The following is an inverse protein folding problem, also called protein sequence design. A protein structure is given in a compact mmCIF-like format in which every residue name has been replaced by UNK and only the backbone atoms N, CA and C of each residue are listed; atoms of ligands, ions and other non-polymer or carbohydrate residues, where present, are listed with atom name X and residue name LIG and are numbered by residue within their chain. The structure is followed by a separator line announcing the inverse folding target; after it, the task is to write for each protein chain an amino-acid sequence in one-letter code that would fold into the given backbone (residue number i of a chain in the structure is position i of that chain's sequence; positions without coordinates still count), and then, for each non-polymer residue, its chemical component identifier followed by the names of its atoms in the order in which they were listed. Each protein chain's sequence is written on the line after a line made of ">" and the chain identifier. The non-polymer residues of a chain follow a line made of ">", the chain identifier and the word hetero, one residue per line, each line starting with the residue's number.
data_IF_907922396419
#
_entry.id   IF_907922396419
#
_cell.length_a   1.000
_cell.length_b   1.000
_cell.length_c   1.000
_cell.angle_alpha   90.00
_cell.angle_beta   90.00
_cell.angle_gamma   90.00
#
_symmetry.space_group_name_H-M   'P 1'
#
loop_
_entity.id
_entity.type
_entity.pdbx_description
1 polymer ?
#
# COMPACT_ATOMS: atom_id res chain seq x y z
N UNK A 1 28.46 -47.00 -61.12
CA UNK A 1 28.56 -46.20 -62.47
C UNK A 1 28.07 -44.52 -62.25
N UNK A 2 29.12 -43.91 -62.62
CA UNK A 2 30.04 -43.69 -63.85
C UNK A 2 30.70 -42.59 -63.08
N UNK A 3 32.18 -42.49 -62.52
CA UNK A 3 32.88 -41.79 -62.47
C UNK A 3 33.02 -40.25 -63.64
N UNK A 4 33.41 -39.22 -63.02
CA UNK A 4 34.25 -38.29 -63.89
C UNK A 4 34.77 -37.34 -63.07
N UNK A 5 35.95 -37.21 -63.04
CA UNK A 5 37.57 -36.48 -62.76
C UNK A 5 37.75 -35.68 -63.47
N UNK A 6 37.98 -34.30 -63.28
CA UNK A 6 38.58 -33.82 -63.92
C UNK A 6 39.64 -32.82 -62.83
N UNK A 7 40.53 -32.62 -64.00
CA UNK A 7 42.02 -32.16 -63.18
C UNK A 7 42.37 -30.59 -62.48
N UNK A 8 43.34 -30.44 -61.96
CA UNK A 8 44.13 -29.22 -61.70
C UNK A 8 44.33 -28.32 -62.66
N UNK A 9 44.51 -27.29 -62.48
CA UNK A 9 45.68 -26.15 -62.66
C UNK A 9 45.49 -25.04 -62.09
N UNK A 10 46.86 -25.04 -61.34
CA UNK A 10 47.32 -24.02 -60.52
C UNK A 10 47.77 -22.76 -61.47
N UNK A 11 47.49 -21.45 -60.90
CA UNK A 11 48.09 -20.32 -61.66
C UNK A 11 48.25 -19.52 -60.38
N UNK A 12 49.73 -19.72 -59.63
CA UNK A 12 50.52 -19.12 -58.89
C UNK A 12 50.24 -17.31 -59.58
N UNK A 13 49.85 -16.42 -58.80
CA UNK A 13 50.16 -15.16 -58.78
C UNK A 13 50.54 -14.64 -57.76
N UNK A 14 51.78 -14.14 -57.69
CA UNK A 14 52.35 -13.43 -55.89
C UNK A 14 51.42 -11.31 -56.36
N UNK A 15 50.70 -11.87 -55.77
CA UNK A 15 50.36 -10.33 -54.94
C UNK A 15 50.85 -9.68 -53.59
N UNK A 16 51.70 -9.12 -53.68
CA UNK A 16 52.37 -8.43 -52.35
C UNK A 16 51.38 -7.60 -52.28
N UNK A 17 50.92 -8.16 -50.75
CA UNK A 17 50.20 -7.07 -49.44
C UNK A 17 50.74 -6.24 -49.73
N UNK A 18 50.43 -4.93 -49.61
CA UNK A 18 51.09 -4.12 -49.32
C UNK A 18 50.02 -3.44 -47.51
N UNK A 19 50.65 -4.23 -46.97
CA UNK A 19 49.83 -3.35 -45.05
C UNK A 19 49.95 -2.22 -45.21
N UNK A 20 48.97 -1.44 -45.69
CA UNK A 20 48.89 -0.01 -44.79
C UNK A 20 48.36 0.20 -43.03
N UNK A 21 49.42 0.23 -42.61
CA UNK A 21 49.27 1.01 -41.24
C UNK A 21 48.27 2.01 -41.04
N UNK A 22 46.97 1.33 -40.99
CA UNK A 22 46.06 2.54 -40.09
C UNK A 22 46.93 3.45 -39.09
N UNK A 23 46.66 4.81 -39.76
CA UNK A 23 47.52 5.90 -38.29
C UNK A 23 46.43 5.84 -37.16
N UNK A 24 46.09 5.18 -35.99
CA UNK A 24 45.28 5.76 -35.35
C UNK A 24 45.45 6.63 -35.08
N UNK A 25 44.03 7.96 -35.74
CA UNK A 25 43.55 9.04 -35.63
C UNK A 25 42.86 8.83 -33.79
N UNK A 26 43.49 9.81 -33.28
CA UNK A 26 42.91 9.78 -31.62
C UNK A 26 41.33 10.34 -31.95
N UNK A 27 40.91 9.38 -31.37
CA UNK A 27 39.06 9.13 -30.93
C UNK A 27 39.06 10.97 -30.55
N UNK A 28 37.91 11.36 -31.38
CA UNK A 28 37.58 12.44 -30.45
C UNK A 28 36.98 12.76 -29.16
N UNK A 29 37.71 13.81 -28.28
CA UNK A 29 36.96 13.67 -27.40
C UNK A 29 35.28 13.22 -26.75
N UNK A 30 35.35 12.55 -26.35
CA UNK A 30 34.28 12.18 -25.35
C UNK A 30 33.17 13.14 -24.80
N UNK A 31 31.80 13.98 -25.46
CA UNK A 31 31.45 15.08 -24.20
C UNK A 31 31.91 14.24 -22.26
N UNK A 32 31.84 15.46 -21.60
CA UNK A 32 31.81 14.83 -20.05
C UNK A 32 30.58 13.98 -20.12
N UNK A 33 30.25 13.05 -19.24
CA UNK A 33 29.26 12.41 -18.72
C UNK A 33 28.41 13.68 -18.25
N UNK A 34 26.99 13.53 -18.35
CA UNK A 34 26.12 14.44 -17.37
C UNK A 34 26.47 14.15 -16.09
N UNK A 35 25.82 15.10 -14.94
CA UNK A 35 26.37 15.26 -14.00
C UNK A 35 25.34 14.05 -13.27
N UNK A 36 26.02 13.08 -12.58
CA UNK A 36 25.07 12.13 -11.90
C UNK A 36 23.87 13.54 -10.86
N UNK A 37 22.91 13.04 -11.00
CA UNK A 37 21.30 12.90 -10.78
C UNK A 37 21.19 12.29 -9.16
N UNK A 38 20.93 13.51 -8.19
CA UNK A 38 20.16 12.57 -7.09
C UNK A 38 18.77 12.98 -6.74
N UNK A 39 17.74 12.06 -6.31
CA UNK A 39 16.58 12.01 -6.08
C UNK A 39 16.90 11.26 -4.39
N UNK A 40 16.32 12.63 -3.70
CA UNK A 40 16.70 12.16 -1.79
C UNK A 40 14.55 11.88 -1.72
N UNK A 41 14.65 10.94 -1.00
CA UNK A 41 13.72 10.30 -0.45
C UNK A 41 13.83 10.04 1.58
N UNK A 42 12.57 10.87 2.11
CA UNK A 42 12.85 10.56 3.58
C UNK A 42 11.92 9.83 3.89
N UNK A 43 11.73 8.52 4.87
CA UNK A 43 10.55 8.35 5.22
C UNK A 43 10.64 8.66 6.87
N UNK A 44 9.52 9.21 7.33
CA UNK A 44 9.00 10.04 8.25
C UNK A 44 8.10 9.05 9.20
N UNK A 45 8.72 8.85 10.66
CA UNK A 45 8.34 8.32 11.32
C UNK A 45 7.95 8.56 12.87
N UNK A 46 7.16 8.20 13.20
CA UNK A 46 7.08 8.23 15.36
C UNK A 46 8.09 7.53 16.00
N UNK A 47 8.68 7.80 16.91
CA UNK A 47 9.33 7.04 17.88
C UNK A 47 8.76 6.39 18.93
N UNK A 48 7.89 5.67 19.32
CA UNK A 48 7.52 5.15 20.44
C UNK A 48 5.83 5.57 19.90
N UNK A 49 5.48 5.57 18.55
CA UNK A 49 3.88 5.71 18.18
C UNK A 49 2.90 4.19 18.86
N UNK A 50 2.03 4.67 19.31
CA UNK A 50 1.05 3.55 19.91
C UNK A 50 1.01 2.31 18.93
N UNK A 51 0.68 2.93 17.71
CA UNK A 51 0.13 1.84 16.63
C UNK A 51 1.37 0.65 16.19
N UNK A 52 2.10 0.85 17.13
CA UNK A 52 3.45 0.09 16.88
C UNK A 52 3.87 -0.99 17.88
N UNK A 53 3.29 -0.43 19.67
CA UNK A 53 2.99 -1.16 20.42
C UNK A 53 2.72 -2.37 20.06
N UNK A 54 3.42 -3.52 21.11
CA UNK A 54 2.79 -4.54 20.68
C UNK A 54 1.60 -5.29 21.52
N UNK A 55 0.51 -5.36 20.64
CA UNK A 55 -0.52 -5.87 21.21
C UNK A 55 -1.01 -7.36 21.98
N UNK A 56 -1.59 -6.85 23.12
CA UNK A 56 -1.66 -7.73 24.50
C UNK A 56 -2.55 -8.40 24.54
N UNK A 57 -3.15 -9.50 24.53
CA UNK A 57 -4.36 -9.83 25.23
C UNK A 57 -4.59 -9.60 27.02
N UNK A 58 -5.35 -10.27 26.99
CA UNK A 58 -6.33 -9.94 28.75
C UNK A 58 -4.77 -10.71 29.60
N UNK A 59 -4.50 -11.37 29.28
CA UNK A 59 -3.19 -12.30 29.74
C UNK A 59 -2.00 -11.86 29.72
N UNK A 60 -1.53 -10.82 29.08
CA UNK A 60 -0.60 -10.03 28.69
C UNK A 60 0.35 -10.79 28.07
N UNK A 61 -0.08 -11.60 26.96
CA UNK A 61 0.04 -12.61 26.00
C UNK A 61 0.71 -11.42 24.74
N UNK A 62 1.83 -11.34 24.22
CA UNK A 62 1.71 -10.98 22.80
C UNK A 62 1.12 -11.56 21.54
N UNK A 63 0.34 -10.71 21.31
CA UNK A 63 -0.63 -11.48 19.94
C UNK A 63 0.28 -10.73 18.76
N UNK A 64 0.33 -9.58 18.29
CA UNK A 64 1.01 -8.98 17.29
C UNK A 64 1.80 -8.19 17.57
N UNK A 65 2.81 -8.28 17.17
CA UNK A 65 4.11 -7.07 17.20
C UNK A 65 4.24 -6.27 15.60
N UNK A 66 3.14 -5.43 15.80
CA UNK A 66 3.53 -4.41 14.23
C UNK A 66 5.04 -3.75 13.93
N UNK A 67 5.35 -3.75 13.35
CA UNK A 67 6.41 -2.57 12.78
C UNK A 67 6.47 -1.55 12.19
N UNK A 68 7.06 -0.37 11.91
CA UNK A 68 7.07 0.73 11.23
C UNK A 68 7.62 0.02 9.92
N UNK A 69 6.72 0.53 8.39
CA UNK A 69 7.31 -0.03 7.68
C UNK A 69 8.33 0.69 6.63
N UNK A 70 9.63 0.82 7.13
CA UNK A 70 10.07 1.02 6.79
C UNK A 70 11.43 0.35 6.19
N UNK A 71 10.99 -1.05 6.56
CA UNK A 71 11.88 -2.33 5.38
C UNK A 71 11.25 -2.02 4.20
N UNK A 72 10.39 -2.05 4.26
CA UNK A 72 9.53 -1.66 2.59
C UNK A 72 9.76 -0.96 2.05
N UNK A 73 10.31 0.07 2.01
CA UNK A 73 10.98 1.44 1.42
C UNK A 73 12.17 1.00 0.97
N UNK A 74 12.48 0.48 2.19
CA UNK A 74 14.65 -0.22 1.81
C UNK A 74 14.01 -0.95 0.90
N UNK A 75 13.58 -2.11 0.66
CA UNK A 75 13.41 -3.43 -0.31
C UNK A 75 13.04 -2.27 -2.12
N UNK A 76 12.18 -1.20 -1.94
CA UNK A 76 12.17 -0.59 -2.73
C UNK A 76 13.33 0.52 -3.45
N UNK A 77 14.19 0.72 -2.23
CA UNK A 77 15.52 1.30 -3.24
C UNK A 77 16.41 0.09 -3.15
N UNK A 78 16.62 -1.22 -2.82
CA UNK A 78 17.39 -2.14 -3.41
C UNK A 78 17.09 -2.43 -4.80
N UNK A 79 15.70 -2.65 -4.86
CA UNK A 79 14.99 -3.00 -6.29
C UNK A 79 16.09 -1.45 -7.52
N UNK A 80 15.61 -0.46 -7.02
CA UNK A 80 16.49 0.42 -7.60
C UNK A 80 17.97 0.51 -8.48
N UNK A 81 18.60 -0.31 -7.08
CA UNK A 81 20.17 -0.27 -7.50
C UNK A 81 20.72 -0.34 -8.70
N UNK A 82 19.91 -1.58 -9.48
CA UNK A 82 20.21 -1.71 -11.06
C UNK A 82 20.07 -0.74 -12.09
N UNK A 83 18.99 0.04 -11.67
CA UNK A 83 18.84 1.34 -12.55
C UNK A 83 19.67 2.49 -12.49
N UNK A 84 20.12 2.56 -11.28
CA UNK A 84 20.90 3.91 -10.78
C UNK A 84 22.22 4.17 -11.97
N UNK A 85 22.92 3.36 -12.66
CA UNK A 85 23.64 3.44 -13.89
C UNK A 85 23.39 3.94 -15.02
N UNK A 86 21.50 2.97 -15.46
CA UNK A 86 20.73 3.47 -16.64
C UNK A 86 20.65 4.81 -16.54
N UNK A 87 20.02 5.20 -15.10
CA UNK A 87 19.28 6.63 -15.18
C UNK A 87 20.51 7.64 -14.91
N UNK A 88 21.60 7.23 -15.00
CA UNK A 88 22.62 8.18 -14.12
C UNK A 88 22.33 9.16 -12.93
N UNK A 89 21.07 8.17 -12.08
CA UNK A 89 20.11 8.92 -10.95
C UNK A 89 20.37 8.47 -9.78
N UNK A 90 20.81 8.57 -8.55
CA UNK A 90 21.30 7.96 -7.22
C UNK A 90 20.12 8.11 -6.84
N UNK A 91 19.57 7.86 -6.16
CA UNK A 91 18.17 7.18 -5.23
C UNK A 91 18.68 6.82 -3.50
N UNK A 92 18.41 7.97 -2.64
CA UNK A 92 18.87 7.97 -1.83
C UNK A 92 17.50 7.87 -0.54
N UNK A 93 17.29 6.95 0.33
CA UNK A 93 16.43 6.73 1.77
C UNK A 93 17.15 7.44 2.76
N UNK A 94 16.47 8.76 3.47
CA UNK A 94 16.83 8.91 5.15
C UNK A 94 15.56 9.22 5.96
N UNK A 95 16.26 8.47 6.78
CA UNK A 95 15.28 7.73 7.72
C UNK A 95 14.77 9.39 9.10
N UNK A 96 14.19 9.52 9.25
CA UNK A 96 13.53 11.30 10.07
C UNK A 96 12.49 10.67 11.69
N UNK A 97 13.33 10.25 12.12
CA UNK A 97 12.61 9.82 13.70
C UNK A 97 12.05 11.05 14.27
N UNK A 98 10.80 10.99 14.76
CA UNK A 98 10.10 12.41 15.65
C UNK A 98 9.78 11.39 16.96
N UNK A 99 9.20 12.84 17.91
CA UNK A 99 8.82 11.70 18.94
C UNK A 99 7.55 11.90 19.21
N UNK A 100 6.94 13.08 18.41
CA UNK A 100 5.59 13.53 18.46
C UNK A 100 5.01 13.81 17.57
N UNK A 101 3.22 13.57 16.69
CA UNK A 101 2.69 13.81 16.21
C UNK A 101 2.94 15.56 15.18
N UNK A 102 3.23 16.17 16.60
CA UNK A 102 3.28 17.71 16.23
C UNK A 102 4.77 17.96 15.78
N UNK A 103 5.77 17.16 16.03
CA UNK A 103 7.01 17.27 15.37
C UNK A 103 7.06 16.81 13.95
N UNK A 104 6.30 16.13 13.65
CA UNK A 104 6.08 15.37 12.01
C UNK A 104 6.52 16.58 11.45
N UNK A 105 5.25 17.73 11.18
CA UNK A 105 5.90 18.51 10.20
C UNK A 105 6.78 19.90 10.86
N UNK A 106 7.53 20.15 11.20
CA UNK A 106 8.53 21.03 11.39
C UNK A 106 9.83 19.82 11.06
N UNK A 107 9.83 19.03 11.02
CA UNK A 107 11.04 17.67 10.28
C UNK A 107 11.11 17.91 9.10
N UNK A 108 9.73 17.33 8.66
CA UNK A 108 9.18 17.39 7.04
C UNK A 108 9.90 18.21 6.21
N UNK A 109 9.81 19.78 6.75
CA UNK A 109 10.00 21.37 6.68
C UNK A 109 11.43 21.45 6.50
N UNK A 110 12.12 21.04 7.44
CA UNK A 110 13.42 20.90 7.64
C UNK A 110 14.07 20.51 6.70
N UNK A 111 13.71 19.17 6.11
CA UNK A 111 13.99 18.13 5.24
C UNK A 111 13.76 18.68 3.36
N UNK A 112 12.40 19.19 3.99
CA UNK A 112 12.78 19.57 2.57
C UNK A 112 13.46 21.25 2.43
N UNK A 113 13.47 21.94 2.68
CA UNK A 113 14.93 23.15 2.97
C UNK A 113 15.99 22.41 2.39
N UNK A 114 15.82 21.27 2.75
CA UNK A 114 17.86 20.67 2.12
C UNK A 114 17.71 20.41 1.58
N UNK A 115 15.96 19.89 0.44
CA UNK A 115 16.58 19.97 -0.78
C UNK A 115 15.93 17.95 -0.92
N UNK A 116 15.30 17.71 0.10
CA UNK A 116 14.35 16.65 0.01
C UNK A 116 12.99 16.55 -0.30
N UNK A 117 12.59 16.08 -1.92
CA UNK A 117 11.23 16.50 -2.04
C UNK A 117 10.06 15.50 -2.32
N UNK A 118 10.36 14.22 -1.82
CA UNK A 118 10.11 12.44 -1.65
C UNK A 118 9.80 12.35 -0.25
N UNK A 119 8.38 12.62 0.53
CA UNK A 119 8.16 11.85 2.04
C UNK A 119 7.56 10.55 1.97
N UNK A 120 7.82 9.45 2.52
CA UNK A 120 7.40 8.37 2.86
C UNK A 120 6.73 8.71 4.07
N UNK A 121 5.28 9.64 4.83
CA UNK A 121 4.93 9.67 6.12
C UNK A 121 3.82 8.48 6.81
N UNK A 122 4.46 7.90 7.82
CA UNK A 122 4.43 6.57 8.49
C UNK A 122 3.97 8.13 10.01
N UNK A 123 2.63 8.31 10.70
CA UNK A 123 2.09 9.18 10.85
C UNK A 123 0.68 9.05 11.26
N UNK A 124 0.18 9.03 12.66
CA UNK A 124 -1.84 8.91 12.52
C UNK A 124 -2.00 10.14 11.93
N UNK A 125 -3.43 9.89 11.76
CA UNK A 125 -4.36 10.93 11.15
C UNK A 125 -3.68 12.73 11.44
N UNK A 126 -3.57 12.74 13.04
CA UNK A 126 -3.60 13.78 13.86
C UNK A 126 -2.72 14.61 13.47
N UNK A 127 -1.29 14.05 12.75
CA UNK A 127 -0.05 14.83 12.62
C UNK A 127 -0.52 15.37 11.03
N UNK A 128 -1.50 15.07 10.44
CA UNK A 128 -1.56 15.34 8.63
C UNK A 128 -2.05 17.00 8.63
N UNK A 129 -2.75 17.51 10.03
CA UNK A 129 -3.33 18.67 9.27
C UNK A 129 -2.03 19.88 9.66
N UNK A 130 -1.25 19.66 9.93
CA UNK A 130 -0.07 20.82 10.53
C UNK A 130 1.17 20.13 9.30
N UNK A 131 0.98 19.50 8.74
CA UNK A 131 1.59 18.77 7.44
C UNK A 131 1.45 19.37 6.43
N UNK A 132 -0.08 19.17 6.11
CA UNK A 132 -0.59 19.97 4.96
C UNK A 132 -0.72 21.75 5.12
N UNK A 133 -0.96 21.98 6.10
CA UNK A 133 -0.54 23.71 6.02
C UNK A 133 0.53 23.89 5.72
N UNK A 134 1.77 23.33 6.58
CA UNK A 134 3.14 23.99 6.73
C UNK A 134 4.08 23.56 5.06
N UNK A 135 3.38 22.75 4.43
CA UNK A 135 3.72 22.24 3.18
C UNK A 135 3.10 22.61 2.08
N UNK A 136 1.69 23.56 2.03
CA UNK A 136 0.94 24.11 0.83
C UNK A 136 1.88 25.26 0.01
N UNK A 137 1.85 24.61 -1.02
CA UNK A 137 2.85 25.03 -2.53
C UNK A 137 3.94 24.74 -2.10
N UNK A 138 4.76 24.16 -1.52
CA UNK A 138 6.06 23.61 -1.71
C UNK A 138 6.34 22.71 -2.63
N UNK A 139 7.26 22.51 -3.35
CA UNK A 139 7.59 21.83 -4.14
C UNK A 139 7.94 19.76 -3.60
N UNK A 140 6.98 19.42 -3.09
CA UNK A 140 7.57 18.25 -1.86
C UNK A 140 6.12 17.03 -2.49
N UNK A 141 6.03 16.49 -2.71
CA UNK A 141 5.06 14.81 -2.63
C UNK A 141 4.96 14.42 -1.33
N UNK A 142 4.41 14.14 -0.52
CA UNK A 142 4.33 13.51 0.81
C UNK A 142 3.15 12.29 0.52
N UNK A 143 3.56 11.01 0.67
CA UNK A 143 3.03 9.86 0.58
C UNK A 143 2.63 9.27 1.74
N UNK A 144 1.63 9.01 2.02
CA UNK A 144 1.03 8.04 3.10
C UNK A 144 0.81 7.00 2.88
N UNK A 145 1.60 5.94 4.05
CA UNK A 145 1.92 5.02 3.93
C UNK A 145 1.39 3.74 5.05
N UNK A 146 0.67 4.59 6.17
CA UNK A 146 -0.13 3.60 7.34
C UNK A 146 -1.67 4.47 7.56
N UNK A 147 -1.92 5.85 7.20
CA UNK A 147 -3.12 6.21 7.65
C UNK A 147 -4.55 6.10 7.11
N UNK A 148 -5.40 5.12 7.36
CA UNK A 148 -6.22 4.79 6.90
C UNK A 148 -7.13 5.48 6.34
N UNK A 149 -7.79 6.54 7.22
CA UNK A 149 -8.85 7.02 7.83
C UNK A 149 -9.52 8.45 6.52
N UNK A 150 -10.52 8.10 6.70
CA UNK A 150 -11.23 8.87 5.46
C UNK A 150 -11.28 10.35 5.36
N UNK A 151 -11.10 11.17 6.65
CA UNK A 151 -11.21 12.41 7.30
C UNK A 151 -9.89 12.48 6.17
N UNK A 152 -8.84 12.23 5.89
CA UNK A 152 -7.30 12.85 5.07
C UNK A 152 -8.07 12.91 3.45
N UNK A 153 -8.85 11.70 2.94
CA UNK A 153 -9.44 12.11 1.61
C UNK A 153 -10.66 12.79 1.47
N UNK A 154 -10.97 13.42 2.51
CA UNK A 154 -12.31 13.88 2.51
C UNK A 154 -12.24 16.05 2.80
N UNK A 155 -11.85 15.59 3.64
CA UNK A 155 -11.81 17.48 4.95
C UNK A 155 -10.10 17.67 4.71
N UNK A 156 -9.33 16.56 4.34
CA UNK A 156 -8.06 17.48 4.38
C UNK A 156 -7.32 16.81 3.49
N UNK A 157 -7.96 16.99 2.11
CA UNK A 157 -6.91 16.75 1.03
C UNK A 157 -6.07 18.17 0.72
N UNK A 158 -4.80 17.66 0.01
CA UNK A 158 -3.67 18.51 -0.57
C UNK A 158 -3.46 18.08 -1.56
N UNK A 159 -2.90 19.23 -2.61
CA UNK A 159 -2.17 18.70 -3.76
C UNK A 159 -0.94 17.84 -3.64
N UNK A 160 -0.08 18.27 -2.71
CA UNK A 160 0.96 17.53 -2.03
C UNK A 160 0.87 16.16 -1.42
N UNK A 161 -0.11 15.88 -1.25
CA UNK A 161 -0.46 14.39 -0.87
C UNK A 161 -0.83 13.66 -1.60
N UNK A 162 -0.54 12.20 -1.56
CA UNK A 162 -0.81 11.10 -2.18
C UNK A 162 -1.13 9.55 -0.74
N UNK A 163 -2.06 9.51 -1.15
CA UNK A 163 -2.50 8.35 0.13
C UNK A 163 -2.39 7.09 -0.81
N UNK A 164 -1.24 6.77 -0.50
CA UNK A 164 -0.77 5.20 -1.35
C UNK A 164 -1.32 3.60 0.03
N UNK A 165 -1.70 4.03 1.42
CA UNK A 165 -1.98 3.12 1.76
C UNK A 165 -3.77 3.37 2.03
N UNK A 166 -4.42 2.18 1.91
CA UNK A 166 -6.11 2.87 1.39
C UNK A 166 -7.26 2.76 2.45
N UNK A 167 -8.13 3.50 2.57
CA UNK A 167 -8.80 4.40 3.33
C UNK A 167 -9.48 3.05 4.00
N UNK A 168 -10.36 3.64 4.82
CA UNK A 168 -11.38 2.68 5.63
C UNK A 168 -12.25 2.36 4.52
N UNK A 169 -12.73 2.99 3.91
CA UNK A 169 -14.11 3.21 2.94
C UNK A 169 -13.92 1.97 2.20
N UNK A 170 -12.18 2.18 1.35
CA UNK A 170 -12.11 1.14 0.46
C UNK A 170 -12.11 -0.35 1.07
N UNK A 171 -11.29 -0.49 2.36
CA UNK A 171 -11.03 -1.52 2.72
C UNK A 171 -12.49 -2.57 3.20
N UNK A 172 -13.64 -1.83 3.57
CA UNK A 172 -15.16 -1.91 3.75
C UNK A 172 -15.78 -2.62 2.82
N UNK A 173 -15.15 -1.81 1.70
CA UNK A 173 -16.48 -2.16 0.15
C UNK A 173 -15.88 -2.95 -0.45
N UNK A 174 -13.84 -3.24 -0.11
CA UNK A 174 -13.91 -4.83 -0.67
C UNK A 174 -14.13 -5.85 0.35
N UNK A 175 -14.69 -5.84 1.68
CA UNK A 175 -15.06 -6.84 2.42
C UNK A 175 -16.68 -6.70 1.98
N UNK A 176 -17.39 -5.94 1.98
CA UNK A 176 -18.80 -6.14 1.63
C UNK A 176 -19.09 -6.63 0.46
N UNK A 177 -18.17 -6.24 -0.77
CA UNK A 177 -18.67 -6.45 -1.88
C UNK A 177 -18.27 -8.33 -2.01
N UNK A 178 -17.49 -8.75 -1.21
CA UNK A 178 -17.11 -10.26 -1.25
C UNK A 178 -18.21 -10.65 -0.34
N UNK A 179 -18.90 -9.83 0.81
CA UNK A 179 -19.94 -10.89 1.13
C UNK A 179 -20.97 -11.00 0.57
N UNK A 180 -21.50 -9.51 -0.01
CA UNK A 180 -23.00 -9.48 -0.96
C UNK A 180 -22.55 -10.68 -1.98
N UNK A 181 -21.73 -10.89 -2.77
CA UNK A 181 -21.29 -11.69 -3.56
C UNK A 181 -21.53 -13.10 -3.58
N UNK A 182 -20.65 -13.66 -1.96
CA UNK A 182 -21.27 -15.02 -1.75
C UNK A 182 -22.89 -14.84 -1.23
N UNK A 183 -23.71 -14.26 -1.19
CA UNK A 183 -24.99 -13.73 -1.16
C UNK A 183 -25.28 -13.59 0.70
N UNK A 184 -24.26 -13.33 1.26
CA UNK A 184 -23.91 -13.50 2.57
C UNK A 184 -24.34 -11.86 3.31
N UNK A 185 -25.81 -11.48 3.53
CA UNK A 185 -26.28 -9.91 3.18
C UNK A 185 -26.66 -9.66 4.40
N UNK A 186 -27.13 -10.70 4.87
CA UNK A 186 -27.72 -9.82 6.55
C UNK A 186 -26.43 -9.86 7.46
N UNK A 187 -26.51 -8.82 8.24
CA UNK A 187 -24.80 -8.96 8.78
C UNK A 187 -25.14 -8.48 10.16
N UNK A 188 -24.37 -8.96 11.18
CA UNK A 188 -24.89 -8.84 13.00
C UNK A 188 -23.26 -8.14 13.13
N UNK A 189 -23.31 -6.77 13.53
CA UNK A 189 -21.86 -6.48 13.72
C UNK A 189 -22.07 -6.08 15.31
N UNK A 190 -20.54 -6.54 15.82
CA UNK A 190 -19.82 -6.38 17.21
C UNK A 190 -18.68 -5.27 17.18
N UNK A 191 -19.11 -3.93 17.57
CA UNK A 191 -18.20 -2.56 18.20
C UNK A 191 -17.74 -2.90 19.19
N UNK A 192 -16.10 -2.58 19.22
CA UNK A 192 -15.56 -2.14 20.41
C UNK A 192 -15.24 -1.10 20.72
N UNK A 193 -14.95 -0.44 22.09
CA UNK A 193 -14.98 0.49 22.59
C UNK A 193 -13.81 1.92 22.36
N UNK A 194 -13.19 1.19 20.97
CA UNK A 194 -11.81 2.24 21.32
C UNK A 194 -12.31 3.23 19.60
N UNK A 195 -11.85 4.49 19.57
CA UNK A 195 -12.55 5.31 18.51
C UNK A 195 -12.47 4.85 16.93
N UNK A 196 -10.95 3.71 16.73
CA UNK A 196 -10.38 3.01 15.89
C UNK A 196 -11.75 2.13 15.34
N UNK A 197 -12.36 1.03 16.58
CA UNK A 197 -13.22 0.35 16.14
C UNK A 197 -14.64 1.07 15.82
N UNK A 198 -14.81 2.23 16.00
CA UNK A 198 -16.29 2.72 15.95
C UNK A 198 -15.80 3.84 14.39
N UNK A 199 -14.26 4.21 14.03
CA UNK A 199 -14.82 4.58 12.63
C UNK A 199 -14.46 2.94 11.91
N UNK A 200 -14.34 2.29 12.35
CA UNK A 200 -14.13 0.87 10.99
C UNK A 200 -15.52 0.46 10.85
N UNK A 201 -16.27 0.44 12.35
CA UNK A 201 -17.92 0.06 12.40
C UNK A 201 -18.80 1.10 11.35
N UNK A 202 -18.44 2.22 11.58
CA UNK A 202 -18.52 3.59 10.50
C UNK A 202 -18.63 3.35 8.95
N UNK A 203 -17.64 2.86 8.54
CA UNK A 203 -16.86 2.86 7.36
C UNK A 203 -17.84 1.26 6.82
N UNK A 204 -17.56 0.58 7.66
CA UNK A 204 -18.59 -0.98 7.23
C UNK A 204 -19.75 -0.23 6.92
N UNK A 205 -21.02 0.17 8.01
CA UNK A 205 -22.18 0.31 7.65
C UNK A 205 -22.27 1.13 6.52
N UNK A 206 -21.73 2.25 6.05
CA UNK A 206 -21.59 3.03 4.72
C UNK A 206 -21.35 1.98 3.87
N UNK A 207 -20.10 1.34 3.60
CA UNK A 207 -19.85 -0.43 2.55
C UNK A 207 -21.39 -0.89 2.60
N UNK A 208 -21.76 -1.40 3.63
CA UNK A 208 -22.74 -1.87 3.81
C UNK A 208 -24.62 -1.44 2.92
N UNK A 209 -24.74 -0.39 3.05
CA UNK A 209 -25.60 0.35 2.50
C UNK A 209 -25.41 0.62 1.27
N UNK A 210 -24.43 1.09 0.87
CA UNK A 210 -23.84 0.96 -1.11
C UNK A 210 -23.57 -0.01 -1.76
N UNK A 211 -23.77 -1.07 -1.22
CA UNK A 211 -23.70 -2.44 -1.63
C UNK A 211 -24.90 -3.36 -1.25
N UNK A 212 -25.81 -2.84 -0.49
CA UNK A 212 -27.17 -3.12 -0.15
C UNK A 212 -27.10 -4.40 0.28
N UNK A 213 -26.17 -4.88 1.61
CA UNK A 213 -26.24 -5.13 2.95
C UNK A 213 -27.19 -4.82 3.46
N UNK A 214 -27.62 -5.65 4.80
CA UNK A 214 -28.29 -5.15 5.78
C UNK A 214 -27.82 -5.63 6.84
N UNK A 215 -28.01 -4.42 7.97
CA UNK A 215 -27.32 -5.03 9.33
C UNK A 215 -28.40 -5.44 9.96
N UNK A 216 -28.45 -6.00 10.75
CA UNK A 216 -29.50 -6.52 11.15
C UNK A 216 -29.75 -6.09 12.14
N UNK A 217 -28.17 -6.15 13.16
CA UNK A 217 -27.89 -5.84 14.82
C UNK A 217 -26.68 -5.20 14.82
N UNK A 218 -26.59 -4.17 15.78
CA UNK A 218 -25.17 -3.63 16.15
C UNK A 218 -25.03 -3.81 18.08
N UNK A 219 -24.40 -4.60 17.94
CA UNK A 219 -23.78 -5.08 19.49
C UNK A 219 -22.43 -4.32 20.03
N UNK A 220 -22.84 -3.49 21.11
CA UNK A 220 -21.46 -3.12 21.84
C UNK A 220 -20.63 -4.21 22.72
N UNK A 221 -19.48 -4.11 22.56
CA UNK A 221 -18.87 -4.88 23.37
C UNK A 221 -17.37 -4.01 23.87
N UNK A 222 -17.58 -3.92 25.51
CA UNK A 222 -16.84 -3.78 26.00
C UNK A 222 -15.85 -5.02 27.24
N UNK A 223 -14.40 -5.10 26.59
CA UNK A 223 -13.53 -5.80 27.14
C UNK A 223 -13.19 -5.08 28.42
N UNK A 224 -13.01 -6.23 29.71
CA UNK A 224 -12.87 -5.42 30.49
C UNK A 224 -12.33 -6.58 31.54
N UNK A 225 -11.21 -6.48 32.45
CA UNK A 225 -10.78 -7.03 33.33
C UNK A 225 -11.83 -7.45 34.85
N UNK A 226 -12.90 -7.02 34.79
CA UNK A 226 -13.54 -7.65 35.55
C UNK A 226 -14.09 -9.18 34.85
N UNK A 227 -14.52 -10.23 35.56
CA UNK A 227 -15.20 -11.43 35.13
C UNK A 227 -16.70 -11.03 34.97
N UNK A 228 -17.39 -9.95 35.61
CA UNK A 228 -18.63 -9.74 35.16
C UNK A 228 -19.13 -9.08 33.89
N UNK A 229 -17.97 -8.10 33.64
CA UNK A 229 -17.97 -7.48 32.58
C UNK A 229 -17.88 -8.63 31.30
N UNK A 230 -17.51 -9.86 31.38
CA UNK A 230 -17.06 -10.87 30.38
C UNK A 230 -18.22 -11.44 30.47
N UNK A 231 -18.77 -11.51 31.23
CA UNK A 231 -20.13 -12.57 30.96
C UNK A 231 -21.18 -11.84 30.51
N UNK A 232 -21.08 -10.40 30.74
CA UNK A 232 -22.17 -9.88 29.46
C UNK A 232 -21.63 -9.39 28.15
N UNK A 233 -20.08 -9.74 28.01
CA UNK A 233 -20.01 -9.49 26.65
C UNK A 233 -19.93 -10.94 26.02
N UNK A 234 -20.26 -12.20 26.69
CA UNK A 234 -19.90 -13.17 26.05
C UNK A 234 -20.46 -13.14 24.56
N UNK A 235 -19.89 -13.75 23.32
CA UNK A 235 -20.15 -13.47 22.01
C UNK A 235 -21.84 -14.09 22.10
N UNK A 236 -22.04 -15.41 22.67
CA UNK A 236 -23.15 -16.14 22.29
C UNK A 236 -24.12 -15.60 23.09
N UNK A 237 -24.21 -14.68 24.04
CA UNK A 237 -25.30 -13.32 24.45
C UNK A 237 -25.67 -12.53 23.37
N UNK A 238 -24.17 -11.92 23.06
CA UNK A 238 -24.13 -11.08 22.26
C UNK A 238 -24.85 -11.46 20.48
N UNK A 239 -24.65 -12.84 20.34
CA UNK A 239 -25.02 -13.43 19.05
C UNK A 239 -26.46 -13.81 19.16
N UNK A 240 -27.06 -13.86 20.53
CA UNK A 240 -29.07 -14.34 20.75
C UNK A 240 -30.14 -13.06 20.32
N UNK A 241 -29.97 -12.96 19.22
CA UNK A 241 -30.74 -12.06 18.47
C UNK A 241 -32.30 -12.80 18.07
N UNK A 242 -32.96 -12.31 17.94
CA UNK A 242 -34.35 -12.50 17.51
C UNK A 242 -34.49 -12.82 15.84
N UNK A 243 -33.59 -12.50 15.36
CA UNK A 243 -33.10 -11.98 13.62
C UNK A 243 -32.16 -13.08 13.12
N UNK A 244 -32.73 -13.37 12.17
CA UNK A 244 -31.71 -14.85 11.35
C UNK A 244 -30.07 -13.31 10.61
N UNK A 245 -28.60 -14.06 10.69
CA UNK A 245 -27.60 -12.97 10.46
C UNK A 245 -26.61 -14.32 9.32
N UNK A 246 -26.23 -13.83 8.24
CA UNK A 246 -25.19 -14.45 7.61
C UNK A 246 -23.83 -14.88 8.02
N UNK A 247 -23.29 -13.37 8.56
CA UNK A 247 -22.08 -13.27 8.83
C UNK A 247 -22.11 -12.62 9.91
N UNK A 248 -21.26 -12.95 10.95
CA UNK A 248 -20.98 -11.53 11.83
C UNK A 248 -19.26 -10.72 11.99
N UNK A 249 -19.53 -9.91 11.69
CA UNK A 249 -18.68 -8.66 11.32
C UNK A 249 -18.39 -7.84 12.76
N UNK A 250 -16.87 -8.33 12.94
CA UNK A 250 -16.23 -7.53 14.55
C UNK A 250 -15.25 -6.46 14.23
N UNK A 251 -15.52 -5.32 14.68
CA UNK A 251 -14.22 -4.33 14.64
C UNK A 251 -13.71 -4.62 16.16
N UNK A 252 -12.30 -4.60 16.42
CA UNK A 252 -11.94 -4.93 17.65
C UNK A 252 -10.38 -4.87 17.30
N UNK A 253 -9.97 -3.52 17.69
CA UNK A 253 -8.70 -3.24 17.00
C UNK A 253 -7.62 -3.70 18.40
N UNK A 254 -8.12 -3.75 19.66
CA UNK A 254 -7.57 -4.81 20.32
C UNK A 254 -7.37 -6.24 20.63
N UNK A 255 -7.68 -6.92 19.45
CA UNK A 255 -7.40 -8.21 19.24
C UNK A 255 -8.35 -9.17 20.52
N UNK A 256 -8.49 -8.23 21.70
CA UNK A 256 -8.72 -9.48 23.00
C UNK A 256 -9.92 -10.12 22.82
N UNK A 257 -11.00 -9.61 22.21
CA UNK A 257 -12.64 -10.22 22.26
C UNK A 257 -12.44 -10.79 20.67
N UNK A 258 -12.44 -10.33 19.60
CA UNK A 258 -12.47 -11.22 18.22
C UNK A 258 -12.07 -12.96 18.49
N UNK A 259 -10.82 -12.91 19.09
CA UNK A 259 -9.99 -14.19 19.02
C UNK A 259 -11.56 -15.56 19.45
N UNK A 260 -12.22 -15.00 20.72
CA UNK A 260 -13.00 -16.13 20.84
C UNK A 260 -14.23 -16.29 20.18
N UNK A 261 -14.66 -15.05 19.42
CA UNK A 261 -16.35 -15.19 18.86
C UNK A 261 -16.47 -16.57 18.23
N UNK A 262 -15.64 -16.97 16.98
CA UNK A 262 -15.86 -17.64 15.92
C UNK A 262 -15.96 -18.53 17.13
N UNK A 263 -15.76 -19.24 18.13
CA UNK A 263 -16.12 -20.21 18.45
C UNK A 263 -17.12 -20.15 19.82
N UNK A 264 -17.48 -19.10 19.96
CA UNK A 264 -18.60 -19.33 21.01
C UNK A 264 -19.81 -18.47 20.13
N UNK A 265 -20.18 -18.04 19.25
CA UNK A 265 -21.35 -17.76 18.84
C UNK A 265 -22.62 -18.77 19.11
N UNK A 266 -23.85 -17.96 19.35
CA UNK A 266 -24.93 -19.20 19.30
C UNK A 266 -25.35 -20.07 18.34
N UNK A 267 -25.00 -19.75 17.08
CA UNK A 267 -25.22 -20.50 15.43
C UNK A 267 -23.40 -20.34 15.05
N UNK A 268 -22.78 -20.94 14.48
CA UNK A 268 -21.94 -21.15 14.04
C UNK A 268 -22.34 -19.75 12.66
N UNK A 269 -21.24 -19.53 12.72
CA UNK A 269 -21.33 -18.10 11.24
C UNK A 269 -20.08 -17.87 11.00
N UNK A 270 -19.72 -17.49 9.55
CA UNK A 270 -18.17 -17.01 9.33
C UNK A 270 -17.94 -15.49 10.36
N UNK A 271 -16.90 -15.43 10.55
CA UNK A 271 -16.75 -14.01 11.48
C UNK A 271 -15.46 -13.55 10.33
N UNK A 272 -15.63 -12.20 10.43
CA UNK A 272 -14.80 -11.25 9.72
C UNK A 272 -14.79 -9.74 10.04
N UNK A 273 -14.03 -8.52 9.57
CA UNK A 273 -13.56 -7.68 10.32
C UNK A 273 -12.13 -7.84 10.92
N UNK A 274 -12.04 -7.62 12.04
CA UNK A 274 -11.02 -7.66 12.59
C UNK A 274 -9.73 -9.11 12.89
N UNK A 275 -10.92 -10.08 12.13
CA UNK A 275 -10.03 -11.60 12.57
C UNK A 275 -10.67 -12.66 11.66
N UNK A 276 -9.54 -13.79 10.78
CA UNK A 276 -10.58 -14.60 10.25
C UNK A 276 -10.25 -13.63 8.67
N UNK A 277 -11.90 -13.53 7.74
CA UNK A 277 -11.71 -12.50 6.67
C UNK A 277 -11.15 -11.52 7.07
N UNK A 278 -9.92 -10.26 6.89
CA UNK A 278 -9.81 -9.38 7.06
C UNK A 278 -9.72 -8.73 5.57
N UNK A 279 -10.10 -7.50 5.28
CA UNK A 279 -9.46 -6.81 3.96
C UNK A 279 -8.52 -5.94 4.60
N UNK A 280 -7.72 -6.16 3.56
CA UNK A 280 -6.13 -5.53 3.75
C UNK A 280 -5.39 -5.30 2.07
N UNK A 281 -4.84 -4.27 2.36
CA UNK A 281 -4.05 -3.44 1.54
C UNK A 281 -2.70 -4.65 0.55
N UNK A 282 -2.09 -5.45 1.72
CA UNK A 282 -1.01 -6.41 1.29
C UNK A 282 -1.35 -7.69 2.42
N UNK A 283 -1.20 -8.67 1.82
CA UNK A 283 -0.97 -10.48 2.57
C UNK A 283 0.40 -10.90 1.93
N UNK A 284 0.84 -11.90 3.23
CA UNK A 284 2.18 -12.16 2.60
C UNK A 284 1.95 -13.63 1.65
N UNK A 285 0.65 -14.54 2.02
CA UNK A 285 0.12 -15.51 1.20
C UNK A 285 -0.38 -15.04 -0.10
N UNK A 286 0.02 -13.79 -0.44
CA UNK A 286 -0.38 -13.38 -1.88
C UNK A 286 0.47 -14.41 -2.84
N UNK A 287 -0.08 -15.06 -3.58
CA UNK A 287 0.96 -16.13 -4.28
C UNK A 287 1.12 -15.53 -5.86
N UNK A 288 0.40 -14.46 -6.08
CA UNK A 288 0.44 -14.46 -7.87
C UNK A 288 1.25 -13.17 -8.11
N UNK A 289 1.38 -12.87 -9.53
CA UNK A 289 1.34 -11.33 -9.92
C UNK A 289 3.20 -10.51 -9.23
N UNK A 290 4.13 -11.76 -8.94
CA UNK A 290 5.48 -11.24 -8.62
C UNK A 290 5.46 -11.33 -7.15
N UNK A 291 4.37 -11.04 -6.21
CA UNK A 291 4.70 -11.23 -5.00
C UNK A 291 5.04 -11.96 -4.07
N UNK A 292 5.19 -13.43 -4.52
CA UNK A 292 5.67 -14.10 -3.63
C UNK A 292 7.53 -13.91 -3.87
N UNK A 293 8.20 -12.81 -4.74
CA UNK A 293 9.56 -12.57 -5.10
C UNK A 293 9.52 -11.59 -4.10
N UNK A 294 8.51 -10.08 -3.71
CA UNK A 294 8.41 -9.26 -3.09
C UNK A 294 8.28 -10.05 -1.45
N UNK A 295 7.42 -10.47 -1.49
CA UNK A 295 7.58 -11.70 0.08
C UNK A 295 8.97 -11.55 0.23
N UNK A 296 9.63 -12.60 -0.66
CA UNK A 296 11.20 -13.26 -0.19
C UNK A 296 11.98 -12.16 -0.08
N UNK A 297 12.23 -11.01 -0.71
CA UNK A 297 12.94 -10.05 -0.64
C UNK A 297 12.67 -9.45 0.87
N UNK A 298 11.39 -9.26 1.63
CA UNK A 298 11.40 -8.78 2.05
C UNK A 298 11.35 -9.26 3.52
N UNK A 299 10.65 -10.16 3.62
CA UNK A 299 11.45 -11.23 4.68
C UNK A 299 12.34 -11.97 5.09
N UNK A 300 13.14 -11.71 3.90
CA UNK A 300 15.09 -12.06 4.15
C UNK A 300 15.52 -10.32 4.58
N UNK A 301 14.80 -9.48 4.68
CA UNK A 301 15.66 -8.39 5.14
C UNK A 301 15.02 -7.78 6.90
N UNK A 302 13.97 -8.03 6.63
CA UNK A 302 12.97 -8.49 7.76
C UNK A 302 13.22 -9.10 8.99
N UNK A 303 14.37 -10.03 8.71
CA UNK A 303 14.39 -11.11 10.06
C UNK A 303 14.04 -12.06 10.39
N UNK A 304 12.88 -12.35 9.27
CA UNK A 304 11.85 -13.68 8.90
C UNK A 304 10.54 -13.12 9.24
N UNK A 305 10.53 -11.38 9.41
CA UNK A 305 8.99 -10.60 9.55
C UNK A 305 8.14 -10.71 8.45
N UNK A 306 7.03 -11.07 8.25
CA UNK A 306 6.70 -10.96 6.62
C UNK A 306 5.61 -9.71 6.29
N UNK A 307 5.55 -9.44 5.33
CA UNK A 307 5.02 -7.92 4.83
C UNK A 307 3.67 -7.47 5.06
N UNK A 308 3.40 -6.73 5.73
CA UNK A 308 1.83 -6.33 5.53
C UNK A 308 1.16 -4.80 4.51
N UNK A 309 0.75 -4.43 4.93
CA UNK A 309 0.24 -3.62 4.19
C UNK A 309 0.69 -2.27 3.80
N UNK A 310 1.14 -1.83 5.56
CA UNK A 310 1.73 -0.12 5.16
C UNK A 310 3.36 -0.54 4.48
N UNK A 311 3.53 -1.64 4.60
CA UNK A 311 5.39 -1.97 4.17
C UNK A 311 4.87 -2.21 2.26
N UNK A 312 3.84 -2.25 2.47
CA UNK A 312 3.26 -2.66 0.76
C UNK A 312 3.51 -1.16 0.24
N UNK A 313 2.54 -0.38 1.19
CA UNK A 313 2.44 1.11 0.96
C UNK A 313 3.39 1.47 0.53
N UNK A 314 4.31 1.34 1.46
CA UNK A 314 5.80 2.22 1.69
C UNK A 314 6.92 1.53 0.28
N UNK A 315 6.87 0.16 0.06
CA UNK A 315 7.21 0.12 -0.92
C UNK A 315 6.85 0.26 -2.24
N UNK A 316 5.75 0.27 -3.02
CA UNK A 316 5.20 0.66 -3.87
C UNK A 316 5.30 2.17 -4.84
N UNK A 317 5.46 2.50 -2.53
CA UNK A 317 5.92 4.67 -2.90
C UNK A 317 6.98 4.83 -3.59
N UNK A 318 8.03 3.88 -3.43
CA UNK A 318 9.37 4.05 -3.76
C UNK A 318 9.21 3.52 -5.03
N UNK A 319 8.77 2.78 -5.62
CA UNK A 319 8.36 2.11 -7.27
C UNK A 319 8.01 3.29 -7.93
N UNK A 320 7.12 4.31 -7.74
CA UNK A 320 6.30 5.11 -8.50
C UNK A 320 6.92 6.10 -8.69
N UNK A 321 8.04 6.67 -7.54
CA UNK A 321 8.84 7.07 -7.64
C UNK A 321 10.31 6.84 -8.72
N UNK A 322 10.78 5.74 -8.25
CA UNK A 322 11.77 5.24 -9.21
C UNK A 322 11.24 5.35 -10.59
N UNK A 323 10.17 4.77 -10.99
CA UNK A 323 9.61 3.90 -12.24
C UNK A 323 8.89 5.81 -13.02
N UNK A 324 9.01 6.77 -12.46
CA UNK A 324 8.67 8.25 -12.64
C UNK A 324 10.71 8.42 -13.25
N UNK A 325 11.12 8.37 -12.96
CA UNK A 325 12.36 8.66 -12.96
C UNK A 325 12.72 8.08 -14.22
N UNK A 326 12.84 7.11 -14.66
CA UNK A 326 12.79 5.79 -15.01
C UNK A 326 12.12 6.28 -16.70
N UNK A 327 10.76 6.51 -16.56
CA UNK A 327 9.96 6.64 -17.84
C UNK A 327 10.18 7.85 -18.04
N UNK A 328 10.02 9.38 -17.12
CA UNK A 328 10.40 10.42 -17.86
C UNK A 328 11.89 10.66 -18.14
N UNK A 329 13.02 9.94 -17.56
CA UNK A 329 14.40 9.86 -17.77
C UNK A 329 14.85 11.44 -17.36
N UNK A 330 14.29 11.48 -16.14
CA UNK A 330 14.94 12.91 -15.06
C UNK A 330 14.33 12.86 -14.23
N UNK A 331 15.49 13.60 -13.22
CA UNK A 331 15.01 13.76 -11.58
C UNK A 331 14.50 15.03 -11.15
N UNK A 332 14.16 15.92 -12.49
CA UNK A 332 13.90 16.83 -12.03
C UNK A 332 11.98 16.90 -11.51
N UNK A 333 11.92 17.55 -10.17
CA UNK A 333 10.54 17.04 -9.40
C UNK A 333 9.45 17.30 -10.21
N UNK A 334 9.12 18.50 -10.93
CA UNK A 334 7.97 18.94 -11.71
C UNK A 334 7.34 17.72 -12.70
N UNK A 335 8.45 17.25 -13.19
CA UNK A 335 8.22 15.71 -14.17
C UNK A 335 8.19 15.21 -13.86
N UNK A 336 8.37 14.63 -12.39
CA UNK A 336 7.94 13.27 -11.76
C UNK A 336 7.14 13.32 -11.80
N UNK A 337 6.74 14.84 -10.59
CA UNK A 337 5.32 14.73 -10.14
C UNK A 337 3.95 15.14 -11.12
N UNK A 338 4.18 15.21 -11.94
CA UNK A 338 3.38 15.34 -13.33
C UNK A 338 3.07 13.42 -13.51
N UNK A 339 4.21 12.91 -13.74
CA UNK A 339 4.11 11.83 -14.33
C UNK A 339 3.45 10.91 -12.94
N UNK A 340 3.94 10.96 -11.94
CA UNK A 340 2.83 10.38 -10.95
C UNK A 340 1.67 10.74 -10.97
N UNK A 341 1.20 11.66 -10.46
CA UNK A 341 -0.53 12.47 -10.52
C UNK A 341 -1.22 12.10 -11.62
N UNK A 342 -0.60 12.31 -13.16
CA UNK A 342 -0.72 11.45 -14.36
C UNK A 342 -1.48 10.18 -14.57
N UNK A 343 -2.03 9.99 -15.68
CA UNK A 343 -3.31 9.13 -16.14
C UNK A 343 -1.55 8.06 -15.97
N UNK A 344 -1.42 7.73 -15.22
CA UNK A 344 0.23 6.33 -15.56
C UNK A 344 -0.25 4.98 -14.61
N UNK A 345 0.04 4.02 -14.87
CA UNK A 345 0.36 2.82 -14.41
C UNK A 345 1.35 2.30 -14.12
N UNK A 346 1.26 2.21 -12.40
CA UNK A 346 2.12 1.23 -12.13
C UNK A 346 2.29 -0.04 -11.45
N UNK A 347 3.22 -1.05 -11.66
CA UNK A 347 2.92 -2.49 -10.93
C UNK A 347 3.10 -2.93 -9.67
N UNK A 348 1.70 -2.91 -9.10
CA UNK A 348 2.11 -3.11 -7.36
C UNK A 348 1.78 -4.48 -7.24
N UNK A 349 2.15 -5.31 -7.86
CA UNK A 349 1.68 -6.84 -7.61
C UNK A 349 0.71 -7.52 -7.69
N UNK A 350 -0.17 -6.82 -7.68
CA UNK A 350 -1.63 -7.10 -7.12
C UNK A 350 -2.52 -7.75 -8.08
N UNK A 351 -2.19 -7.26 -9.72
CA UNK A 351 -3.21 -8.13 -10.87
C UNK A 351 -3.34 -6.98 -11.52
N UNK A 352 -4.06 -5.65 -10.48
CA UNK A 352 -4.78 -4.47 -11.18
C UNK A 352 -3.75 -3.57 -11.05
N UNK A 353 -3.19 -2.71 -12.29
CA UNK A 353 -2.35 -1.81 -12.41
C UNK A 353 -2.73 -0.46 -11.29
N UNK A 354 -2.05 -0.04 -10.62
CA UNK A 354 -2.14 0.53 -9.60
C UNK A 354 -2.51 1.83 -10.02
N UNK A 355 -2.92 3.43 -10.00
CA UNK A 355 -2.63 4.94 -10.19
C UNK A 355 -3.23 6.05 -9.20
N UNK A 356 -3.11 7.10 -9.44
CA UNK A 356 -3.71 7.95 -8.67
C UNK A 356 -5.01 8.26 -9.16
N UNK A 357 -6.14 8.43 -8.32
CA UNK A 357 -7.35 9.34 -8.55
C UNK A 357 -6.82 11.00 -8.59
N UNK A 358 -7.82 11.59 -9.44
CA UNK A 358 -7.36 12.87 -9.77
C UNK A 358 -7.85 14.05 -9.02
N UNK A 359 -9.14 13.32 -8.17
CA UNK A 359 -9.78 14.21 -7.45
C UNK A 359 -9.17 13.91 -5.72
N UNK A 360 -8.44 13.08 -5.50
CA UNK A 360 -8.39 12.72 -3.47
C UNK A 360 -7.24 12.32 -3.58
N UNK A 361 -6.70 12.04 -4.46
CA UNK A 361 -4.98 11.83 -4.72
C UNK A 361 -4.66 10.48 -3.87
N UNK A 362 -6.37 9.39 -3.56
CA UNK A 362 -5.78 8.18 -3.14
C UNK A 362 -5.24 7.10 -4.41
N UNK A 363 -4.79 5.99 -4.16
CA UNK A 363 -3.82 5.54 -4.85
C UNK A 363 -4.96 4.17 -5.06
N UNK A 364 -5.18 3.80 -6.31
CA UNK A 364 -6.26 2.77 -6.97
C UNK A 364 -5.19 1.56 -6.74
N UNK A 365 -6.01 0.77 -6.31
CA UNK A 365 -5.33 -0.83 -5.56
C UNK A 365 -6.12 -1.72 -5.80
N UNK A 366 -6.15 -2.71 -5.93
CA UNK A 366 -6.77 -3.87 -5.21
C UNK A 366 -6.48 -4.04 -3.98
N UNK A 367 -7.77 -4.43 -3.40
CA UNK A 367 -7.97 -4.65 -1.67
C UNK A 367 -7.80 -6.23 -1.54
N UNK A 368 -6.87 -7.11 -0.88
CA UNK A 368 -6.65 -8.47 -0.64
C UNK A 368 -8.15 -8.84 0.38
N UNK A 369 -8.44 -9.72 0.43
CA UNK A 369 -9.06 -10.53 1.06
C UNK A 369 -8.54 -11.55 2.15
N UNK A 370 -7.94 -11.85 2.82
CA UNK A 370 -7.37 -12.66 3.46
C UNK A 370 -7.92 -13.43 4.80
N UNK A 371 -7.58 -14.56 4.99
CA UNK A 371 -7.57 -15.47 6.05
C UNK A 371 -6.23 -15.76 6.60
N UNK A 372 -5.56 -15.87 7.58
CA UNK A 372 -4.49 -15.87 8.18
C UNK A 372 -3.53 -16.78 7.61
N UNK A 373 -3.54 -17.80 6.38
CA UNK A 373 -2.76 -18.48 5.30
C UNK A 373 -2.93 -18.23 4.23
N UNK A 374 -3.91 -17.27 3.97
CA UNK A 374 -4.87 -17.78 2.23
C UNK A 374 -5.20 -16.24 2.44
N UNK A 375 -4.82 -15.51 0.76
CA UNK A 375 -6.16 -15.13 0.26
C UNK A 375 -6.68 -15.04 -0.57
N UNK A 376 -8.39 -15.01 -0.46
CA UNK A 376 -9.33 -16.01 -0.62
C UNK A 376 -9.72 -15.10 -1.37
N UNK A 377 -9.62 -14.18 -1.91
CA UNK A 377 -10.19 -13.11 -2.88
C UNK A 377 -9.60 -11.81 -3.11
N UNK A 378 -10.09 -10.75 -4.14
CA UNK A 378 -9.23 -9.66 -4.32
C UNK A 378 -10.36 -8.67 -4.56
N UNK A 379 -10.74 -7.98 -3.99
CA UNK A 379 -11.56 -6.32 -4.89
C UNK A 379 -11.02 -5.61 -5.32
N UNK A 380 -11.68 -5.36 -6.19
CA UNK A 380 -12.97 -5.07 -6.71
C UNK A 380 -13.52 -6.35 -7.18
N UNK A 381 -15.01 -6.82 -6.57
CA UNK A 381 -15.39 -8.25 -6.78
C UNK A 381 -16.24 -7.64 -8.59
N UNK A 382 -16.03 -8.92 -9.32
CA UNK A 382 -16.83 -8.84 -10.70
C UNK A 382 -18.63 -9.01 -10.09
N UNK A 383 -19.16 -8.13 -10.76
CA UNK A 383 -20.72 -7.76 -10.72
C UNK A 383 -20.58 -5.86 -9.84
N UNK A 384 -19.12 -5.64 -9.58
CA UNK A 384 -19.32 -4.28 -8.71
C UNK A 384 -18.62 -3.30 -9.52
N UNK A 385 -17.88 -3.60 -10.48
CA UNK A 385 -17.20 -3.01 -11.04
C UNK A 385 -17.61 -1.76 -11.53
N UNK A 386 -16.56 -0.57 -11.70
CA UNK A 386 -17.22 0.95 -11.83
C UNK A 386 -16.73 0.86 -13.34
N UNK A 387 -17.56 1.43 -13.97
CA UNK A 387 -17.98 2.15 -15.44
C UNK A 387 -16.31 2.29 -16.34
N UNK A 388 -15.76 3.15 -15.40
CA UNK A 388 -14.24 3.81 -16.21
C UNK A 388 -13.44 3.50 -15.99
N UNK A 389 -13.22 2.87 -14.38
CA UNK A 389 -11.77 2.28 -13.66
C UNK A 389 -12.32 1.41 -12.75
N UNK A 390 -12.10 -0.07 -13.29
CA UNK A 390 -12.50 -0.95 -12.46
C UNK A 390 -12.46 -0.52 -11.06
N UNK A 391 -11.27 0.07 -9.90
CA UNK A 391 -10.81 0.15 -8.62
C UNK A 391 -11.92 1.69 -8.41
N UNK A 392 -12.16 2.43 -8.92
CA UNK A 392 -13.11 3.37 -9.06
C UNK A 392 -14.46 3.15 -7.88
N UNK A 393 -14.75 1.69 -7.63
CA UNK A 393 -16.01 1.49 -7.14
C UNK A 393 -15.54 1.10 -5.45
N UNK A 394 -14.40 1.21 -4.87
CA UNK A 394 -13.78 1.22 -4.18
C UNK A 394 -13.57 2.26 -2.98
N UNK A 395 -14.03 3.03 -2.00
CA UNK A 395 -13.96 4.24 -1.31
C UNK A 395 -15.38 4.97 -2.10
N UNK A 396 -14.13 6.71 -1.92
CA UNK A 396 -15.28 7.73 -2.58
C UNK A 396 -15.02 7.77 -4.27
N UNK A 397 -16.07 7.82 -4.45
CA UNK A 397 -15.88 7.98 -6.11
C UNK A 397 -16.34 9.19 -6.70
N UNK A 398 -15.75 10.15 -7.72
CA UNK A 398 -15.72 11.17 -8.00
C UNK A 398 -16.63 11.84 -7.40
N UNK A 399 -17.93 11.77 -7.92
CA UNK A 399 -19.28 12.24 -7.63
C UNK A 399 -19.45 12.40 -5.99
N UNK A 400 -19.27 11.52 -5.34
CA UNK A 400 -18.55 11.36 -3.83
C UNK A 400 -18.06 12.27 -2.84
N UNK A 401 -16.78 12.77 -3.82
CA UNK A 401 -15.68 13.24 -3.27
C UNK A 401 -15.93 14.98 -2.42
N UNK A 402 -15.42 14.74 -1.89
CA UNK A 402 -15.65 15.95 -0.71
C UNK A 402 -14.19 16.85 -1.22
N UNK A 403 -13.32 15.92 -1.41
CA UNK A 403 -12.07 16.64 -1.50
C UNK A 403 -11.86 17.61 -3.00
N UNK A 404 -10.99 19.07 -3.04
CA UNK A 404 -11.37 19.76 -4.06
C UNK A 404 -10.10 20.22 -3.87
N UNK A 405 -8.83 19.61 -4.88
CA UNK A 405 -7.53 19.30 -4.95
C UNK A 405 -7.09 21.30 -6.00
N UNK A 406 -8.09 21.55 -6.23
CA UNK A 406 -8.27 22.59 -7.43
C UNK A 406 -8.90 23.69 -7.36
N UNK A 407 -9.04 23.73 -6.00
CA UNK A 407 -9.55 25.18 -5.45
C UNK A 407 -8.65 26.19 -4.77
#
# INVERSE_FOLDING_TARGET
>A
MSNLRFACVALLLGGSLAVAAAQNAPSPPQPPAPPQQHIKIAFVQIDGDPRYEPVRGYTRTILKTPEHPYTGAEIGIDEAAPLTRLLNTDFTLDRISVKSPAEVAPAVLAAADAGTQFFLIDAPAEAYQALVTALHGRDVLLFNVSAPDDTLRRDLCSVEMIHVYPSRAQLMDGLVQYLVSRKWSNLLVFEGPTPEDSAMAAAFSHSAQKFGAHIVADQHFKPGTDPRDREQNEPALLSAINRDFDVVVVADSEFDFVRSVPYHLVRPRPVVGSIDLEPVAWHWTWERNGAPQVNSRFEKKAGGHHMEGPDWAAWIAVKMIVQSALRTHSADFAMQRAFILGDNDFDGDKGLAVSVRPWDHQVRQAVLLAAPYEVVGSAPIEGFLHQTNDLDTLGDDQPEARCHLNK
#
